data_IF_087376746191
#
_entry.id   IF_087376746191
#
_cell.length_a   1.000
_cell.length_b   1.000
_cell.length_c   1.000
_cell.angle_alpha   90.00
_cell.angle_beta   90.00
_cell.angle_gamma   90.00
#
_symmetry.space_group_name_H-M   'P 1'
#
loop_
_entity.id
_entity.type
_entity.pdbx_description
1 polymer ?
#
# COMPACT_ATOMS: atom_id res chain seq x y z
N UNK A 1 13.23 -42.28 -31.78
CA UNK A 1 12.95 -42.26 -30.78
C UNK A 1 13.74 -41.24 -29.42
N UNK A 2 14.76 -41.23 -29.34
CA UNK A 2 15.94 -40.28 -28.83
C UNK A 2 15.34 -38.51 -29.21
N UNK A 3 14.87 -37.87 -30.30
CA UNK A 3 14.29 -36.86 -30.91
C UNK A 3 13.03 -36.90 -30.02
N UNK A 4 12.35 -37.41 -29.77
CA UNK A 4 11.03 -37.53 -28.74
C UNK A 4 11.15 -37.08 -27.45
N UNK A 5 11.96 -37.96 -27.34
CA UNK A 5 12.12 -37.56 -25.48
C UNK A 5 13.18 -36.34 -25.48
N UNK A 6 14.23 -35.93 -26.37
CA UNK A 6 15.12 -34.84 -26.11
C UNK A 6 13.80 -33.93 -26.14
N UNK A 7 12.94 -33.57 -27.38
CA UNK A 7 11.84 -32.67 -27.02
C UNK A 7 10.96 -32.44 -25.89
N UNK A 8 11.13 -33.66 -25.53
CA UNK A 8 9.29 -33.45 -24.16
C UNK A 8 10.38 -33.32 -23.31
N UNK A 9 11.92 -33.56 -22.58
CA UNK A 9 12.65 -33.01 -21.67
C UNK A 9 12.95 -31.50 -21.73
N UNK A 10 13.01 -30.81 -23.15
CA UNK A 10 12.87 -29.79 -23.37
C UNK A 10 11.89 -28.72 -22.83
N UNK A 11 10.85 -29.07 -22.86
CA UNK A 11 9.39 -28.28 -22.90
C UNK A 11 8.70 -28.76 -21.46
N UNK A 12 9.32 -29.45 -20.80
CA UNK A 12 8.80 -29.91 -19.29
C UNK A 12 9.66 -28.88 -18.36
N UNK A 13 9.14 -27.75 -18.65
CA UNK A 13 9.44 -27.25 -17.30
C UNK A 13 8.73 -27.61 -16.13
N UNK A 14 9.37 -28.40 -15.36
CA UNK A 14 8.93 -28.44 -14.01
C UNK A 14 8.85 -27.35 -13.09
N UNK A 15 8.19 -27.38 -12.28
CA UNK A 15 7.28 -25.95 -11.50
C UNK A 15 8.69 -26.37 -10.64
N UNK A 16 9.08 -25.10 -10.17
CA UNK A 16 10.65 -25.21 -9.03
C UNK A 16 9.77 -25.44 -7.89
N UNK A 17 10.01 -26.25 -6.60
CA UNK A 17 9.61 -27.03 -5.77
C UNK A 17 9.37 -25.99 -4.81
N UNK A 18 8.06 -25.90 -4.27
CA UNK A 18 7.43 -24.68 -3.69
C UNK A 18 7.99 -25.18 -1.92
N UNK A 19 8.04 -24.73 -1.16
CA UNK A 19 8.52 -24.77 0.15
C UNK A 19 7.17 -24.43 0.51
N UNK A 20 6.52 -25.25 1.17
CA UNK A 20 5.45 -25.30 1.81
C UNK A 20 5.68 -25.38 3.59
N UNK A 21 5.45 -24.13 4.15
CA UNK A 21 4.94 -24.52 5.80
C UNK A 21 3.77 -24.43 5.82
N UNK A 22 3.53 -24.76 7.83
CA UNK A 22 2.47 -25.21 8.27
C UNK A 22 2.24 -24.14 9.06
N UNK A 23 1.05 -23.39 9.37
CA UNK A 23 0.37 -22.76 10.68
C UNK A 23 0.80 -23.79 11.33
N UNK A 24 1.34 -23.32 13.12
CA UNK A 24 1.44 -24.08 14.26
C UNK A 24 0.52 -23.51 14.98
N UNK A 25 0.59 -22.37 15.36
CA UNK A 25 -0.06 -21.59 16.06
C UNK A 25 -0.63 -20.26 15.81
N UNK A 26 -1.87 -19.87 16.45
CA UNK A 26 -2.32 -18.29 16.35
C UNK A 26 -2.46 -17.83 17.66
N UNK A 27 -2.14 -16.34 17.96
CA UNK A 27 -2.01 -15.36 19.28
C UNK A 27 -2.21 -14.32 19.25
N UNK A 28 -3.38 -13.66 19.05
CA UNK A 28 -4.25 -12.47 18.92
C UNK A 28 -4.64 -12.49 17.34
N UNK A 29 -3.54 -11.50 16.85
CA UNK A 29 -3.54 -11.07 15.33
C UNK A 29 -1.97 -11.87 14.95
N UNK A 30 -1.48 -12.37 15.07
CA UNK A 30 -0.23 -13.07 14.89
C UNK A 30 -0.34 -14.62 14.66
N UNK A 31 0.08 -14.95 13.56
CA UNK A 31 0.37 -16.31 13.44
C UNK A 31 1.57 -16.66 13.52
N UNK A 32 1.74 -17.63 14.15
CA UNK A 32 3.12 -19.04 13.95
C UNK A 32 3.06 -19.74 12.83
N UNK A 33 4.03 -19.94 11.66
CA UNK A 33 3.99 -20.85 11.09
C UNK A 33 5.79 -20.92 10.77
N UNK A 34 6.31 -22.65 10.44
CA UNK A 34 7.31 -23.54 10.98
C UNK A 34 7.43 -23.97 9.33
N UNK A 35 8.37 -24.52 8.66
CA UNK A 35 9.02 -25.65 8.11
C UNK A 35 8.97 -24.21 6.74
N UNK A 36 8.96 -22.78 6.48
CA UNK A 36 9.13 -21.89 5.45
C UNK A 36 10.15 -21.00 6.12
N UNK A 37 10.69 -20.36 5.11
CA UNK A 37 11.81 -19.25 5.76
C UNK A 37 11.56 -18.52 4.55
N UNK A 38 11.06 -16.93 4.81
CA UNK A 38 10.73 -16.34 4.31
C UNK A 38 10.75 -14.78 4.96
N UNK A 39 11.88 -13.65 3.83
CA UNK A 39 12.53 -12.38 4.88
C UNK A 39 11.02 -11.92 5.16
N UNK A 40 11.35 -10.38 6.32
CA UNK A 40 10.42 -9.04 6.32
C UNK A 40 9.78 -8.99 5.42
N UNK A 41 8.54 -8.89 5.38
CA UNK A 41 7.82 -8.16 4.36
C UNK A 41 6.87 -8.91 3.38
N UNK A 42 7.67 -10.40 3.45
CA UNK A 42 7.31 -11.35 2.30
C UNK A 42 5.54 -11.49 2.72
N UNK A 43 4.91 -11.84 1.35
CA UNK A 43 3.72 -12.16 1.48
C UNK A 43 3.38 -13.73 1.31
N UNK A 44 2.67 -14.37 2.42
CA UNK A 44 2.18 -15.41 2.36
C UNK A 44 0.83 -15.63 1.64
N UNK A 45 0.51 -16.71 1.53
CA UNK A 45 -0.87 -17.43 1.40
C UNK A 45 -0.86 -18.81 2.50
N UNK A 46 -1.78 -18.57 2.98
CA UNK A 46 -2.05 -19.42 4.19
C UNK A 46 -4.03 -20.46 3.78
N UNK A 47 -3.55 -21.31 3.38
CA UNK A 47 -4.90 -22.19 3.13
C UNK A 47 -4.91 -23.29 4.09
N UNK A 48 -6.66 -23.31 4.41
CA UNK A 48 -6.93 -24.17 5.18
C UNK A 48 -7.37 -25.49 4.10
N UNK A 49 -7.49 -26.81 3.93
CA UNK A 49 -7.85 -27.39 2.69
C UNK A 49 -9.26 -27.97 3.64
N UNK A 50 -9.47 -27.94 4.76
CA UNK A 50 -10.71 -28.30 5.56
C UNK A 50 -11.91 -27.43 5.42
N UNK A 51 -11.61 -26.07 5.20
CA UNK A 51 -12.28 -25.19 5.22
C UNK A 51 -12.33 -24.20 3.76
N UNK A 52 -11.66 -24.71 3.04
CA UNK A 52 -11.58 -24.26 1.61
C UNK A 52 -10.97 -22.42 1.93
N UNK A 53 -10.93 -21.77 3.15
CA UNK A 53 -10.77 -21.17 3.44
C UNK A 53 -8.74 -20.33 3.06
N UNK A 54 -8.75 -19.19 2.25
CA UNK A 54 -7.83 -18.71 1.88
C UNK A 54 -7.74 -17.37 2.27
N UNK A 55 -6.41 -17.18 3.38
CA UNK A 55 -6.06 -15.89 3.79
C UNK A 55 -4.49 -15.45 3.65
N UNK A 56 -4.54 -14.06 2.73
CA UNK A 56 -2.97 -13.45 2.75
C UNK A 56 -2.52 -12.80 3.85
N UNK A 57 -1.29 -13.17 4.17
CA UNK A 57 -0.39 -12.36 5.45
C UNK A 57 0.82 -12.10 5.19
N UNK A 58 1.52 -10.66 6.21
CA UNK A 58 2.49 -10.62 5.61
C UNK A 58 3.44 -10.82 7.14
N UNK A 59 4.74 -11.26 6.66
CA UNK A 59 5.72 -11.77 7.55
C UNK A 59 6.27 -10.73 8.15
N UNK A 60 6.04 -10.53 9.85
CA UNK A 60 6.05 -9.50 10.33
C UNK A 60 7.36 -9.64 11.60
N UNK A 61 7.60 -10.86 11.34
CA UNK A 61 8.60 -11.27 12.21
C UNK A 61 9.50 -12.90 11.93
N UNK A 62 10.30 -13.16 12.64
CA UNK A 62 10.67 -14.84 13.06
C UNK A 62 12.15 -14.58 13.92
N UNK A 63 11.52 -15.98 14.95
CA UNK A 63 12.29 -16.37 15.43
C UNK A 63 12.91 -17.69 15.47
N UNK A 64 14.26 -18.44 15.43
CA UNK A 64 14.63 -19.29 15.10
C UNK A 64 13.97 -19.83 13.92
N UNK A 65 12.96 -21.06 14.09
CA UNK A 65 12.68 -21.89 12.61
C UNK A 65 10.99 -21.17 12.60
N UNK A 66 10.79 -20.09 12.98
CA UNK A 66 9.35 -19.78 13.17
C UNK A 66 8.71 -18.22 12.74
N UNK A 67 7.97 -18.30 11.41
CA UNK A 67 7.83 -16.62 11.27
C UNK A 67 6.45 -16.42 11.67
N UNK A 68 6.57 -15.18 12.46
CA UNK A 68 5.48 -14.27 12.69
C UNK A 68 4.66 -13.58 11.06
N UNK A 69 3.56 -14.40 11.32
CA UNK A 69 2.50 -13.47 10.09
C UNK A 69 1.31 -12.64 10.85
N UNK A 70 0.82 -11.47 10.00
CA UNK A 70 -0.42 -10.95 10.20
C UNK A 70 -1.04 -11.01 9.14
N UNK A 71 -1.94 -11.32 9.20
CA UNK A 71 -3.11 -11.48 8.21
C UNK A 71 -3.52 -10.14 7.92
N UNK A 72 -3.94 -10.05 6.20
CA UNK A 72 -4.69 -8.81 5.98
C UNK A 72 -6.21 -9.01 6.67
N UNK A 73 -6.61 -9.99 6.22
CA UNK A 73 -7.93 -10.03 6.35
C UNK A 73 -8.56 -11.10 7.59
N UNK A 74 -9.50 -11.02 8.46
CA UNK A 74 -10.19 -12.16 9.30
C UNK A 74 -9.78 -13.88 8.83
N UNK A 75 -9.64 -14.04 9.81
CA UNK A 75 -9.22 -15.60 9.69
C UNK A 75 -9.76 -16.39 10.37
N UNK A 76 -11.10 -16.19 9.84
CA UNK A 76 -12.43 -17.38 10.69
C UNK A 76 -12.14 -18.17 9.69
N UNK A 77 -11.86 -19.65 10.12
CA UNK A 77 -11.26 -20.75 9.65
C UNK A 77 -10.21 -21.05 9.61
N UNK A 78 -9.32 -20.53 9.62
CA UNK A 78 -7.94 -20.69 9.90
C UNK A 78 -7.61 -21.18 10.83
N UNK A 79 -6.60 -22.15 11.09
CA UNK A 79 -5.98 -23.41 12.36
C UNK A 79 -4.75 -23.87 12.15
N UNK A 80 -4.25 -24.31 13.02
CA UNK A 80 -2.96 -25.04 13.04
C UNK A 80 -3.73 -26.46 11.86
N UNK A 81 -2.35 -26.72 11.42
CA UNK A 81 -1.76 -27.41 10.06
C UNK A 81 -2.65 -26.96 8.65
N UNK A 82 -2.99 -25.60 8.82
CA UNK A 82 -2.78 -24.88 7.20
C UNK A 82 -1.53 -24.73 6.63
N UNK A 83 -1.88 -25.05 5.48
CA UNK A 83 -0.59 -24.66 4.58
C UNK A 83 -0.15 -23.06 4.40
N UNK A 84 1.09 -23.10 4.41
CA UNK A 84 1.70 -21.83 4.63
C UNK A 84 2.60 -21.53 3.05
N UNK A 85 2.38 -20.73 2.01
CA UNK A 85 2.96 -21.10 1.08
C UNK A 85 3.58 -19.11 1.03
N UNK A 86 5.22 -18.99 0.18
CA UNK A 86 5.15 -17.56 0.20
C UNK A 86 4.64 -17.09 -1.61
N UNK A 87 4.03 -16.29 -1.72
CA UNK A 87 3.27 -15.54 -2.83
C UNK A 87 4.52 -14.65 -3.26
N UNK A 88 5.25 -13.87 -2.91
CA UNK A 88 6.14 -12.91 -2.78
C UNK A 88 7.00 -12.56 -1.74
N UNK A 89 8.42 -12.21 -2.18
CA UNK A 89 9.89 -12.44 -1.07
C UNK A 89 9.47 -10.74 -0.88
N UNK A 90 9.11 -9.73 -1.58
CA UNK A 90 9.12 -8.25 -1.42
C UNK A 90 7.41 -8.28 -1.39
N UNK A 91 7.30 -7.04 -0.33
CA UNK A 91 6.38 -5.88 -0.30
C UNK A 91 6.76 -4.88 -1.70
N UNK A 92 5.87 -5.14 -3.06
CA UNK A 92 5.44 -4.47 -4.14
C UNK A 92 4.49 -3.83 -4.56
N UNK A 93 4.47 -2.63 -5.23
CA UNK A 93 3.18 -2.52 -5.49
C UNK A 93 3.15 -1.97 -7.11
N UNK A 94 1.97 -1.67 -7.86
CA UNK A 94 1.87 -1.65 -8.91
C UNK A 94 1.86 -0.05 -9.12
N UNK A 95 2.37 0.32 -10.14
CA UNK A 95 2.22 2.17 -10.37
C UNK A 95 2.48 2.40 -11.76
N UNK A 96 1.28 3.57 -12.03
CA UNK A 96 1.03 4.00 -13.46
C UNK A 96 0.44 4.95 -13.16
N UNK A 97 0.37 5.68 -14.31
CA UNK A 97 -0.76 6.99 -14.76
C UNK A 97 -1.84 6.41 -14.31
N UNK A 98 -2.15 5.35 -14.75
CA UNK A 98 -3.64 5.06 -14.36
C UNK A 98 -4.04 4.64 -13.12
N UNK A 99 -3.43 5.28 -12.38
CA UNK A 99 -3.87 4.80 -11.11
C UNK A 99 -4.23 6.33 -10.56
N UNK A 100 -3.93 7.80 -11.37
CA UNK A 100 -4.75 9.40 -11.35
C UNK A 100 -6.29 9.11 -11.14
N UNK A 101 -7.21 9.50 -10.47
CA UNK A 101 -8.52 9.59 -10.68
C UNK A 101 -9.05 8.11 -9.52
N UNK A 102 -8.17 7.73 -9.15
CA UNK A 102 -8.46 6.07 -8.34
C UNK A 102 -8.53 6.43 -6.86
N UNK A 103 -9.41 5.93 -6.55
CA UNK A 103 -9.41 5.38 -5.07
C UNK A 103 -8.65 3.82 -4.96
N UNK A 104 -8.05 3.12 -4.24
CA UNK A 104 -7.60 2.35 -3.68
C UNK A 104 -7.28 1.85 -2.40
N UNK A 105 -7.11 0.46 -1.82
CA UNK A 105 -6.85 -0.18 -0.80
C UNK A 105 -5.42 0.04 -0.69
N UNK A 106 -5.14 -0.22 0.68
CA UNK A 106 -3.37 -0.71 1.12
C UNK A 106 -2.66 -1.55 0.78
N UNK A 107 -3.24 -2.79 -0.98
CA UNK A 107 -3.00 -3.65 -1.34
C UNK A 107 -2.83 -2.59 -2.94
N UNK A 108 -3.43 -1.70 -3.32
CA UNK A 108 -3.59 -1.22 -4.56
C UNK A 108 -4.63 -1.75 -5.61
N UNK A 109 -5.35 -2.28 -5.25
CA UNK A 109 -7.10 -2.61 -5.42
C UNK A 109 -7.99 -1.90 -5.26
N UNK A 110 -8.38 -1.96 -5.89
CA UNK A 110 -9.31 -0.76 -6.60
C UNK A 110 -10.66 -0.96 -5.43
N UNK A 111 -11.09 0.46 -4.70
CA UNK A 111 -11.99 0.20 -3.91
C UNK A 111 -13.46 1.09 -4.35
N UNK A 112 -13.09 1.46 -5.73
CA UNK A 112 -14.39 2.88 -6.96
C UNK A 112 -15.45 1.80 -7.49
N UNK A 113 -15.33 0.46 -7.74
CA UNK A 113 -16.18 0.46 -9.02
C UNK A 113 -15.68 0.35 -10.10
N UNK A 114 -14.91 0.48 -10.02
CA UNK A 114 -14.33 0.92 -11.50
C UNK A 114 -13.54 -0.91 -11.99
N UNK A 115 -12.98 -0.56 -13.30
CA UNK A 115 -12.22 -1.51 -13.94
C UNK A 115 -11.21 -1.84 -12.68
N UNK A 116 -10.29 -3.80 -13.11
CA UNK A 116 -8.85 -3.39 -12.51
C UNK A 116 -8.17 -2.57 -13.27
N UNK A 117 -7.12 -2.05 -12.13
CA UNK A 117 -6.19 -1.25 -13.03
C UNK A 117 -5.33 -2.28 -13.51
N UNK A 118 -4.22 -1.42 -14.64
CA UNK A 118 -3.49 -2.34 -14.92
C UNK A 118 -2.32 -1.01 -14.79
N UNK A 119 -1.14 -1.43 -14.38
CA UNK A 119 -0.31 -0.34 -14.37
C UNK A 119 1.18 -1.03 -15.17
N UNK A 120 1.62 -0.45 -15.22
CA UNK A 120 2.71 -0.93 -16.50
C UNK A 120 4.91 -1.44 -16.00
N UNK A 121 4.50 -0.60 -14.24
CA UNK A 121 5.66 -0.22 -13.67
C UNK A 121 5.02 -1.10 -12.31
N UNK A 122 6.22 -2.08 -11.54
CA UNK A 122 6.07 -2.34 -9.67
C UNK A 122 7.31 -1.77 -9.34
N UNK A 123 7.17 -1.24 -8.13
CA UNK A 123 7.99 -0.32 -6.81
C UNK A 123 7.91 -1.19 -5.98
N UNK A 124 9.06 -0.99 -4.92
CA UNK A 124 9.21 -1.69 -3.64
C UNK A 124 8.60 -0.51 -2.48
N UNK A 125 7.65 -1.41 -1.77
CA UNK A 125 7.33 -0.27 -0.70
C UNK A 125 8.17 0.40 0.79
N UNK A 126 9.24 -0.41 0.23
CA UNK A 126 10.30 0.11 1.43
C UNK A 126 11.19 1.60 0.99
N UNK A 127 10.84 2.00 -0.12
CA UNK A 127 11.27 3.14 -0.33
C UNK A 127 12.81 3.10 -1.03
N UNK A 128 13.55 3.95 -1.46
CA UNK A 128 15.26 4.53 -0.77
C UNK A 128 15.60 5.84 -0.17
N UNK A 129 16.30 5.34 0.76
CA UNK A 129 16.92 6.45 1.48
C UNK A 129 17.47 7.63 0.44
N UNK A 130 17.11 8.35 0.04
CA UNK A 130 17.97 9.72 -0.40
C UNK A 130 19.19 10.24 0.41
N UNK A 131 20.38 10.28 0.21
CA UNK A 131 21.67 10.52 0.59
C UNK A 131 21.28 12.22 1.22
N UNK A 132 21.83 12.58 2.27
CA UNK A 132 21.42 13.39 2.98
C UNK A 132 22.31 14.94 2.21
N UNK A 133 23.08 14.71 1.34
CA UNK A 133 23.62 15.81 0.83
C UNK A 133 23.42 15.51 -0.96
N UNK A 134 22.43 14.83 -1.29
CA UNK A 134 21.52 14.70 -2.58
C UNK A 134 20.68 15.80 -2.12
N UNK A 135 20.08 16.06 -1.29
CA UNK A 135 19.12 16.78 -0.89
C UNK A 135 18.98 18.63 -0.69
N UNK A 136 18.30 18.80 -1.75
CA UNK A 136 17.86 20.35 -2.61
C UNK A 136 17.50 21.29 -1.10
N UNK A 137 18.02 22.57 -0.81
CA UNK A 137 17.60 23.10 0.25
C UNK A 137 16.21 23.61 -0.36
N UNK A 138 14.91 23.65 0.30
CA UNK A 138 13.65 24.27 -0.20
C UNK A 138 14.00 25.89 -0.18
N UNK A 139 13.66 26.54 -1.66
CA UNK A 139 13.84 27.93 -2.25
C UNK A 139 12.51 28.20 -2.41
N UNK A 140 11.85 27.23 -2.86
CA UNK A 140 10.85 27.54 -4.04
C UNK A 140 9.26 27.93 -3.10
N UNK A 141 8.55 28.57 -3.21
CA UNK A 141 7.09 28.60 -1.90
C UNK A 141 6.24 27.96 -2.78
N UNK A 142 5.57 26.84 -2.26
CA UNK A 142 4.32 26.31 -2.73
C UNK A 142 2.99 27.19 -2.58
N UNK A 143 2.19 27.24 -3.37
CA UNK A 143 0.95 28.25 -3.22
C UNK A 143 -0.10 27.14 -3.06
N UNK A 144 -0.78 27.25 -2.16
CA UNK A 144 -1.59 25.87 -1.44
C UNK A 144 -3.07 26.07 -1.76
N UNK A 145 -3.36 27.40 -2.41
CA UNK A 145 -4.60 27.80 -2.94
C UNK A 145 -5.30 28.41 -1.84
N UNK A 146 -5.04 28.32 -0.77
CA UNK A 146 -5.37 28.89 0.54
C UNK A 146 -5.06 30.32 1.29
N UNK A 147 -6.01 30.97 0.81
CA UNK A 147 -5.16 32.91 1.01
C UNK A 147 -5.17 32.94 2.56
N UNK A 148 -5.64 32.54 3.53
CA UNK A 148 -5.08 32.56 4.91
C UNK A 148 -3.84 31.97 4.92
N UNK A 149 -3.78 30.43 4.27
CA UNK A 149 -2.26 29.77 5.01
C UNK A 149 -1.00 30.55 4.12
N UNK A 150 -1.67 31.24 2.77
CA UNK A 150 -0.56 32.15 1.44
C UNK A 150 -0.13 33.27 2.20
N UNK A 151 -1.50 33.90 2.98
CA UNK A 151 -0.74 35.24 3.27
C UNK A 151 0.02 35.30 4.73
N UNK A 152 -0.22 34.14 5.62
CA UNK A 152 0.90 34.65 6.91
C UNK A 152 1.54 33.34 7.13
N UNK A 153 1.41 31.87 6.33
CA UNK A 153 1.99 30.97 6.43
C UNK A 153 3.01 30.24 5.25
N UNK A 154 4.07 30.84 4.72
CA UNK A 154 5.00 30.75 3.66
C UNK A 154 5.47 28.99 3.61
N UNK A 155 5.00 28.63 2.87
CA UNK A 155 4.90 27.06 2.21
C UNK A 155 6.00 26.95 1.72
N UNK A 156 7.30 26.39 1.76
CA UNK A 156 8.23 25.93 0.35
C UNK A 156 7.83 24.36 0.12
N UNK A 157 8.18 24.51 -1.37
CA UNK A 157 7.86 23.00 -2.36
C UNK A 157 9.03 22.48 -1.47
N UNK A 158 8.55 21.11 -1.30
CA UNK A 158 9.37 19.53 -0.03
C UNK A 158 9.15 20.10 1.31
N UNK A 159 8.29 20.81 1.80
CA UNK A 159 8.48 21.43 3.05
C UNK A 159 7.40 20.25 3.41
N UNK A 160 7.61 19.75 5.12
CA UNK A 160 7.03 19.09 5.73
C UNK A 160 5.74 19.64 6.50
N UNK A 161 4.77 19.81 6.70
CA UNK A 161 3.79 20.38 7.20
C UNK A 161 2.96 19.68 8.49
N UNK A 162 1.90 20.17 9.95
CA UNK A 162 1.78 19.25 10.37
C UNK A 162 0.24 20.46 10.43
N UNK A 163 -0.72 19.54 10.15
CA UNK A 163 -2.43 19.83 10.66
C UNK A 163 -2.72 19.44 11.36
N UNK A 164 -2.62 19.87 12.86
CA UNK A 164 -3.44 19.19 13.98
C UNK A 164 -4.51 20.14 14.83
N UNK A 165 -5.44 18.98 14.89
CA UNK A 165 -7.00 19.75 14.65
C UNK A 165 -7.26 18.83 15.73
N UNK A 166 -8.45 19.16 16.70
CA UNK A 166 -9.79 18.27 17.10
C UNK A 166 -10.90 17.87 16.66
N UNK A 167 -11.38 16.86 16.57
CA UNK A 167 -12.78 16.85 15.56
C UNK A 167 -13.70 17.47 15.24
N UNK A 168 -14.03 17.95 14.44
CA UNK A 168 -15.21 18.58 13.74
C UNK A 168 -14.77 20.36 13.67
N UNK A 169 -13.17 20.32 13.57
CA UNK A 169 -13.02 21.67 13.43
C UNK A 169 -12.63 22.32 12.06
N UNK A 170 -12.65 21.48 10.86
CA UNK A 170 -12.83 21.45 9.74
C UNK A 170 -11.73 20.91 9.34
N UNK A 171 -10.15 20.45 9.61
CA UNK A 171 -9.69 19.50 9.30
C UNK A 171 -9.31 19.41 7.48
N UNK A 172 -10.69 18.30 7.61
CA UNK A 172 -10.95 17.47 6.15
C UNK A 172 -11.18 18.66 5.33
N UNK A 173 -12.26 19.92 5.61
CA UNK A 173 -12.69 20.23 5.12
C UNK A 173 -11.39 21.40 4.14
N UNK A 174 -10.08 21.54 4.56
CA UNK A 174 -9.08 22.16 4.31
C UNK A 174 -8.57 21.44 4.07
N UNK A 175 -7.73 20.42 4.39
CA UNK A 175 -6.96 19.10 3.52
C UNK A 175 -8.08 19.44 1.68
N UNK A 176 -9.19 19.17 1.91
CA UNK A 176 -9.98 19.22 0.63
C UNK A 176 -9.74 20.63 -0.20
N UNK A 177 -9.71 21.60 0.01
CA UNK A 177 -9.07 23.00 -0.40
C UNK A 177 -7.90 22.70 -0.70
N UNK A 178 -6.95 22.54 -0.20
CA UNK A 178 -5.05 22.22 -0.56
C UNK A 178 -5.39 21.49 -1.68
N UNK A 179 -6.01 19.74 -1.47
CA UNK A 179 -5.78 19.07 -2.51
C UNK A 179 -6.48 19.71 -4.02
N UNK A 180 -7.67 20.51 -4.01
CA UNK A 180 -7.92 21.16 -5.21
C UNK A 180 -7.33 22.43 -5.82
N UNK A 181 -6.55 23.00 -5.16
CA UNK A 181 -6.48 24.48 -5.21
C UNK A 181 -5.08 24.38 -5.08
N UNK A 182 -4.06 23.60 -4.66
CA UNK A 182 -2.46 24.00 -4.65
C UNK A 182 -2.10 23.58 -6.04
N UNK A 183 -0.93 24.25 -6.39
CA UNK A 183 -0.36 24.03 -7.21
C UNK A 183 0.45 23.03 -7.47
N UNK A 184 -0.66 21.99 -7.56
CA UNK A 184 0.72 20.49 -7.88
C UNK A 184 0.03 19.96 -8.99
N UNK A 185 0.95 19.21 -9.69
CA UNK A 185 0.76 18.26 -11.02
C UNK A 185 0.16 16.78 -10.45
N UNK A 186 0.31 16.32 -9.05
CA UNK A 186 -0.94 15.28 -8.43
C UNK A 186 -0.59 15.21 -7.50
N UNK A 187 -1.78 14.82 -6.69
CA UNK A 187 -1.79 14.44 -5.07
C UNK A 187 -1.86 13.38 -4.75
N UNK A 188 -1.21 12.86 -4.12
CA UNK A 188 -1.42 11.31 -3.10
C UNK A 188 -1.76 11.55 -2.02
N UNK A 189 -2.99 11.24 -1.74
CA UNK A 189 -3.51 10.81 -0.66
C UNK A 189 -3.83 9.69 0.22
N UNK A 190 -3.35 9.51 1.64
CA UNK A 190 -3.63 8.16 2.57
C UNK A 190 -4.49 8.63 3.52
N UNK A 191 -5.55 8.17 2.76
CA UNK A 191 -6.23 8.24 4.47
C UNK A 191 -6.68 6.76 5.29
N UNK A 192 -5.51 7.01 6.33
CA UNK A 192 -5.45 5.94 6.72
C UNK A 192 -5.77 6.18 8.54
N UNK A 193 -6.80 5.34 9.14
CA UNK A 193 -7.27 5.11 10.42
C UNK A 193 -8.26 6.30 10.36
N UNK A 194 -8.86 6.94 9.43
CA UNK A 194 -10.30 7.40 9.40
C UNK A 194 -11.09 6.34 9.61
N UNK A 195 -12.76 6.89 9.79
CA UNK A 195 -13.84 6.12 10.12
C UNK A 195 -14.19 6.02 8.46
N UNK A 196 -14.95 4.68 7.99
CA UNK A 196 -15.24 4.54 6.85
C UNK A 196 -16.08 5.42 5.93
N UNK A 197 -16.78 6.31 6.91
CA UNK A 197 -17.99 7.10 6.53
C UNK A 197 -17.10 8.52 6.34
N UNK A 198 -16.39 9.00 7.01
CA UNK A 198 -15.38 9.99 6.83
C UNK A 198 -14.26 10.07 5.51
N UNK A 199 -14.11 8.77 5.26
CA UNK A 199 -13.18 8.38 4.20
C UNK A 199 -14.14 9.09 3.08
N UNK A 200 -15.57 8.58 2.73
CA UNK A 200 -16.20 8.38 1.61
C UNK A 200 -16.88 9.97 1.85
N UNK A 201 -17.07 10.76 3.26
CA UNK A 201 -17.43 12.46 3.33
C UNK A 201 -16.46 12.66 2.45
N UNK A 202 -15.20 12.69 2.57
CA UNK A 202 -13.94 13.35 2.29
C UNK A 202 -14.08 13.98 0.63
N UNK A 203 -13.77 11.98 0.20
CA UNK A 203 -13.67 11.73 -1.13
C UNK A 203 -14.92 12.59 -2.07
N UNK A 204 -16.24 12.37 -1.20
CA UNK A 204 -17.25 12.59 -1.69
C UNK A 204 -17.80 14.84 -1.93
N UNK A 205 -17.01 15.24 -0.77
CA UNK A 205 -17.52 16.23 -0.31
C UNK A 205 -16.08 17.41 -0.57
N UNK A 206 -15.50 17.24 0.13
CA UNK A 206 -14.05 17.64 -0.01
C UNK A 206 -13.32 17.96 -1.11
N UNK A 207 -13.38 16.48 -1.44
CA UNK A 207 -12.27 16.26 -2.61
C UNK A 207 -12.93 16.73 -3.86
N UNK A 208 -14.02 15.88 -4.50
CA UNK A 208 -15.34 16.37 -5.18
C UNK A 208 -14.31 15.70 -6.54
N UNK A 209 -14.79 15.73 -7.57
CA UNK A 209 -14.59 15.20 -9.11
C UNK A 209 -13.42 15.45 -9.64
N UNK A 210 -13.50 17.11 -9.34
CA UNK A 210 -11.81 18.06 -9.68
C UNK A 210 -10.56 17.95 -9.21
N UNK A 211 -10.68 17.52 -7.45
CA UNK A 211 -9.90 17.06 -6.85
C UNK A 211 -9.50 15.84 -7.45
N UNK A 212 -10.17 14.77 -7.49
CA UNK A 212 -9.96 13.20 -7.49
C UNK A 212 -9.36 13.34 -8.83
N UNK A 213 -9.56 14.17 -10.02
CA UNK A 213 -8.55 13.88 -11.20
C UNK A 213 -7.38 13.86 -11.36
N UNK A 214 -6.87 14.75 -10.51
CA UNK A 214 -5.22 14.88 -10.06
C UNK A 214 -4.45 13.93 -8.86
N UNK A 215 -5.53 13.48 -8.06
CA UNK A 215 -5.18 12.52 -7.15
C UNK A 215 -5.08 11.34 -7.33
N UNK A 216 -4.28 10.49 -6.46
CA UNK A 216 -4.27 9.17 -5.79
C UNK A 216 -5.09 9.03 -4.82
N UNK A 217 -6.13 8.12 -4.16
CA UNK A 217 -6.62 8.22 -2.98
C UNK A 217 -6.28 6.68 -2.46
N UNK A 218 -5.33 6.95 -1.20
CA UNK A 218 -5.49 5.48 -0.51
C UNK A 218 -6.31 5.02 0.52
N UNK A 219 -7.18 4.65 0.81
CA UNK A 219 -7.99 4.26 1.41
C UNK A 219 -7.56 2.78 2.42
N UNK A 220 -7.33 2.89 3.66
CA UNK A 220 -7.38 2.25 4.76
C UNK A 220 -7.99 2.67 5.94
N UNK A 221 -9.30 2.43 6.16
CA UNK A 221 -10.24 3.11 7.61
C UNK A 221 -9.47 2.43 8.80
N UNK A 222 -10.05 2.62 9.94
CA UNK A 222 -9.60 2.09 11.25
C UNK A 222 -9.95 0.74 11.51
N UNK A 223 -11.15 0.25 11.06
CA UNK A 223 -11.68 -1.04 11.20
C UNK A 223 -10.68 -2.24 10.35
N UNK A 224 -9.67 -2.00 9.23
CA UNK A 224 -8.96 -2.81 8.24
C UNK A 224 -7.72 -3.12 9.64
N UNK A 225 -6.57 -4.51 9.21
CA UNK A 225 -5.55 -5.31 9.80
C UNK A 225 -4.39 -3.67 10.12
N UNK A 226 -3.90 -3.96 10.90
CA UNK A 226 -2.90 -2.70 11.68
C UNK A 226 -2.19 -3.06 10.19
N UNK A 227 -1.66 -3.95 9.93
CA UNK A 227 -0.36 -4.50 8.95
C UNK A 227 -0.76 -3.67 7.93
N UNK A 228 -2.15 -3.69 7.30
CA UNK A 228 -2.45 -2.79 6.25
C UNK A 228 -2.36 -1.47 6.20
N UNK A 229 -3.11 -1.04 7.29
CA UNK A 229 -2.62 0.47 8.00
C UNK A 229 -1.24 0.83 7.69
N UNK A 230 -0.77 0.02 8.16
CA UNK A 230 1.25 0.09 8.01
C UNK A 230 1.02 0.12 6.10
N UNK A 231 1.16 -0.48 5.56
CA UNK A 231 1.55 -0.45 4.74
C UNK A 231 1.00 0.45 3.32
N UNK A 232 -0.41 0.82 3.65
CA UNK A 232 -1.26 2.06 3.25
C UNK A 232 -0.17 3.02 3.26
N UNK A 233 0.19 3.28 4.27
CA UNK A 233 1.30 4.70 4.57
C UNK A 233 2.67 4.52 4.07
N UNK A 234 3.28 3.28 3.76
CA UNK A 234 4.21 3.21 2.53
C UNK A 234 4.05 3.13 1.06
N UNK A 235 2.90 2.50 0.98
CA UNK A 235 2.13 3.35 -0.13
C UNK A 235 2.26 4.27 -0.86
N UNK A 236 1.34 5.20 0.02
CA UNK A 236 1.12 6.20 -0.35
C UNK A 236 2.22 7.00 -0.64
N UNK A 237 3.38 6.54 0.56
CA UNK A 237 4.68 7.58 0.24
C UNK A 237 5.46 7.14 -0.84
N UNK A 238 5.72 5.93 -1.40
CA UNK A 238 6.01 4.78 -2.30
C UNK A 238 5.49 5.34 -3.44
N UNK A 239 4.31 6.23 -4.02
CA UNK A 239 3.55 6.59 -4.59
C UNK A 239 3.60 7.97 -5.44
N UNK A 240 4.24 8.75 -4.06
CA UNK A 240 4.38 9.84 -4.09
C UNK A 240 5.93 10.28 -4.86
N UNK A 241 6.92 9.43 -4.33
CA UNK A 241 7.84 9.11 -4.34
C UNK A 241 8.12 8.61 -6.03
N UNK A 242 7.52 8.01 -6.35
CA UNK A 242 7.36 7.63 -8.09
C UNK A 242 6.96 8.84 -8.87
N UNK A 243 5.77 9.47 -8.33
CA UNK A 243 5.39 10.71 -9.47
C UNK A 243 6.78 11.71 -9.40
N UNK A 244 6.97 11.96 -8.24
CA UNK A 244 8.35 13.09 -8.07
C UNK A 244 9.66 12.31 -8.81
N UNK A 245 9.81 11.42 -9.19
CA UNK A 245 10.47 10.78 -9.91
C UNK A 245 10.52 11.00 -11.57
N UNK A 246 9.80 10.84 -11.38
CA UNK A 246 9.05 11.17 -13.26
C UNK A 246 8.87 13.00 -13.36
N UNK A 247 8.86 13.51 -12.61
CA UNK A 247 9.36 15.38 -12.59
C UNK A 247 7.80 15.89 -12.55
N UNK A 248 7.57 14.90 -11.90
CA UNK A 248 6.07 15.86 -11.35
C UNK A 248 6.33 16.45 -9.87
N UNK A 249 5.67 17.78 -10.00
CA UNK A 249 4.79 18.17 -8.61
C UNK A 249 4.24 17.81 -7.90
N UNK A 250 4.37 16.99 -6.34
CA UNK A 250 3.67 16.20 -5.81
C UNK A 250 3.64 16.74 -4.64
#
# INVERSE_FOLDING_TARGET
FKTISDSIINNVSLPAPSHIGSLVRVVGLTFEAKGINAPLGAICEIKNENTMKVVQAEVVGFQNDTLYLMPFSEATGIGPGSSVEIISNDAQAEVGNNLLGRIIDARGLPLDEKEPIQCENSISLKGTAINPMDRDSIQDVLDVGVKAINSFLTIGKGQRIGLIAGSGVGKSSLMGMITRFAEADIVVIGLIGERGREVQEFIKESLGKEGLKKSVVIAAPANISPVLRMRATFLTHSLAEYFRDLGKNV
#
